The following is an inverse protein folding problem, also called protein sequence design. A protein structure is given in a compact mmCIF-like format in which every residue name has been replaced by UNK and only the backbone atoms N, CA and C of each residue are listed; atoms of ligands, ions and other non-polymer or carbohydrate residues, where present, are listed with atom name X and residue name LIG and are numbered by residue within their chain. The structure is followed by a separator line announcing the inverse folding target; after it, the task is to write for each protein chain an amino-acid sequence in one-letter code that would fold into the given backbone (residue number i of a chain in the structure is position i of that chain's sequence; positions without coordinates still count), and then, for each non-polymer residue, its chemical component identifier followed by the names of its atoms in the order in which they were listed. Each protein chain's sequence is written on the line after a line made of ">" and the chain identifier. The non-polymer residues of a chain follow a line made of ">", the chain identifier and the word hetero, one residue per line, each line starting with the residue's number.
data_IF_256769534260
#
_entry.id   IF_256769534260
#
_cell.length_a   1.000
_cell.length_b   1.000
_cell.length_c   1.000
_cell.angle_alpha   90.00
_cell.angle_beta   90.00
_cell.angle_gamma   90.00
#
_symmetry.space_group_name_H-M   'P 1'
#
loop_
_entity.id
_entity.type
_entity.pdbx_description
1 polymer ?
#
# COMPACT_ATOMS: atom_id res chain seq x y z
N UNK A 1 35.06 -12.36 28.62
CA UNK A 1 36.53 -12.97 27.56
C UNK A 1 36.23 -14.41 26.70
N UNK A 2 35.35 -15.66 27.41
CA UNK A 2 34.69 -16.67 26.69
C UNK A 2 34.20 -16.14 25.06
N UNK A 3 33.76 -15.36 25.39
CA UNK A 3 32.39 -14.72 24.46
C UNK A 3 33.43 -14.00 23.51
N UNK A 4 34.35 -12.89 23.87
CA UNK A 4 35.59 -12.51 22.86
C UNK A 4 36.50 -13.36 22.24
N UNK A 5 36.94 -14.12 22.95
CA UNK A 5 37.95 -15.69 22.34
C UNK A 5 37.16 -16.13 21.44
N UNK A 6 35.61 -16.82 21.16
CA UNK A 6 34.99 -17.16 19.99
C UNK A 6 35.18 -16.22 18.93
N UNK A 7 35.32 -14.51 19.16
CA UNK A 7 35.46 -13.90 18.13
C UNK A 7 36.73 -13.67 17.30
N UNK A 8 37.58 -14.43 17.72
CA UNK A 8 38.87 -14.34 16.76
C UNK A 8 39.05 -14.75 15.44
N UNK A 9 38.85 -13.74 14.69
CA UNK A 9 38.95 -13.24 13.19
C UNK A 9 40.04 -14.55 12.70
N UNK A 10 40.35 -15.38 11.61
CA UNK A 10 40.95 -15.94 11.01
C UNK A 10 42.57 -15.40 11.18
N UNK A 11 42.17 -13.94 11.00
CA UNK A 11 43.73 -13.55 11.13
C UNK A 11 44.44 -13.84 12.59
N UNK A 12 43.51 -13.41 13.70
CA UNK A 12 43.79 -13.55 14.86
C UNK A 12 44.14 -14.78 15.36
N UNK A 13 43.67 -16.47 14.72
CA UNK A 13 43.79 -17.29 14.89
C UNK A 13 44.95 -17.85 14.69
N UNK A 14 45.43 -17.14 13.38
CA UNK A 14 46.71 -17.44 12.62
C UNK A 14 47.99 -16.48 13.51
N UNK A 15 48.04 -15.51 14.07
CA UNK A 15 48.75 -15.08 14.68
C UNK A 15 49.06 -15.80 16.25
N UNK A 16 48.09 -16.34 16.70
CA UNK A 16 48.14 -17.22 18.22
C UNK A 16 49.17 -18.46 17.62
N UNK A 17 48.27 -19.05 16.63
CA UNK A 17 48.68 -20.27 16.40
C UNK A 17 50.53 -20.19 15.57
N UNK A 18 51.03 -19.07 14.74
CA UNK A 18 52.32 -18.97 14.66
C UNK A 18 53.55 -18.63 15.56
N UNK A 19 52.30 -17.59 16.90
CA UNK A 19 53.44 -17.29 18.38
C UNK A 19 53.32 -18.42 18.95
N UNK A 20 52.12 -19.35 18.97
CA UNK A 20 52.69 -20.61 19.81
C UNK A 20 53.58 -22.07 18.68
N UNK A 21 53.46 -21.87 17.88
CA UNK A 21 54.46 -22.36 16.94
C UNK A 21 56.07 -21.61 17.21
N UNK A 22 56.25 -20.65 17.07
CA UNK A 22 57.52 -19.90 17.53
C UNK A 22 57.94 -19.50 18.86
N UNK A 23 57.14 -19.84 19.88
CA UNK A 23 57.25 -20.61 21.04
C UNK A 23 57.61 -21.99 21.38
N UNK A 24 57.52 -22.57 20.95
CA UNK A 24 57.69 -23.89 20.89
C UNK A 24 59.03 -24.29 20.16
N UNK A 25 59.31 -23.36 19.03
CA UNK A 25 60.42 -23.84 18.50
C UNK A 25 61.72 -23.27 19.31
N UNK A 26 61.54 -21.65 20.04
CA UNK A 26 62.42 -20.87 21.01
C UNK A 26 62.40 -21.68 22.01
N UNK A 27 62.01 -22.57 22.49
CA UNK A 27 62.06 -23.86 23.91
C UNK A 27 62.77 -24.75 23.05
N UNK A 28 62.98 -25.53 22.21
CA UNK A 28 64.11 -26.78 21.63
C UNK A 28 64.77 -25.97 21.48
N UNK A 29 65.41 -24.44 20.58
CA UNK A 29 66.51 -24.27 20.53
C UNK A 29 67.16 -23.80 21.27
N UNK A 30 66.49 -23.04 22.04
CA UNK A 30 67.19 -22.46 23.65
C UNK A 30 67.90 -21.05 23.22
N UNK A 31 66.47 -20.59 22.03
CA UNK A 31 66.82 -18.90 21.18
C UNK A 31 65.93 -18.37 22.34
N UNK A 32 66.36 -16.68 23.24
CA UNK A 32 65.89 -16.17 23.77
C UNK A 32 65.24 -14.96 22.64
N UNK A 33 65.64 -14.53 21.70
CA UNK A 33 64.94 -13.49 20.70
C UNK A 33 63.93 -14.06 19.96
N UNK A 34 63.91 -15.65 20.30
CA UNK A 34 62.70 -16.33 19.20
C UNK A 34 61.31 -16.45 19.88
N UNK A 35 62.02 -16.64 21.61
CA UNK A 35 61.09 -16.49 22.07
C UNK A 35 60.56 -14.94 22.53
N UNK A 36 60.84 -13.99 22.17
CA UNK A 36 60.37 -12.54 22.16
C UNK A 36 59.12 -12.14 21.39
N UNK A 37 59.56 -12.84 20.35
CA UNK A 37 58.86 -12.88 18.73
C UNK A 37 57.34 -13.69 19.03
N UNK A 38 58.24 -13.93 19.56
CA UNK A 38 56.49 -15.90 19.78
C UNK A 38 55.77 -15.48 21.13
N UNK A 39 56.35 -14.41 22.23
CA UNK A 39 55.45 -13.64 23.00
C UNK A 39 54.50 -12.50 22.53
N UNK A 40 55.82 -11.95 21.52
CA UNK A 40 54.72 -10.71 20.98
C UNK A 40 53.61 -11.04 20.60
N UNK A 41 53.47 -12.41 19.23
CA UNK A 41 52.88 -12.62 18.25
C UNK A 41 51.60 -13.25 19.07
N UNK A 42 51.70 -13.85 20.08
CA UNK A 42 50.49 -14.43 20.88
C UNK A 42 50.08 -13.38 22.05
N UNK A 43 50.73 -12.42 22.47
CA UNK A 43 50.37 -11.29 23.18
C UNK A 43 48.95 -10.31 22.33
N UNK A 44 49.29 -10.28 21.10
CA UNK A 44 48.75 -9.37 20.54
C UNK A 44 47.18 -9.54 20.31
N UNK A 45 46.89 -10.79 19.75
CA UNK A 45 45.50 -10.86 19.85
C UNK A 45 44.33 -11.41 21.03
N UNK A 46 45.26 -11.80 22.33
CA UNK A 46 45.21 -11.72 23.73
C UNK A 46 44.57 -10.21 24.01
N UNK A 47 45.52 -9.33 23.74
CA UNK A 47 45.16 -7.73 23.74
C UNK A 47 43.80 -7.53 23.18
N UNK A 48 43.81 -7.85 22.21
CA UNK A 48 42.49 -7.50 20.87
C UNK A 48 41.46 -7.92 21.87
N UNK A 49 40.85 -9.58 22.33
CA UNK A 49 40.52 -10.03 22.72
C UNK A 49 40.16 -9.71 24.17
N UNK A 50 40.96 -9.35 24.60
CA UNK A 50 40.51 -7.94 25.99
C UNK A 50 40.21 -6.86 25.54
N UNK A 51 40.35 -6.20 25.07
CA UNK A 51 40.22 -4.51 24.52
C UNK A 51 38.20 -4.86 24.19
N UNK A 52 38.04 -6.30 22.91
CA UNK A 52 36.86 -6.23 22.27
C UNK A 52 35.99 -6.65 23.86
N UNK A 53 36.55 -7.54 24.80
CA UNK A 53 36.06 -7.80 25.54
C UNK A 53 35.35 -7.55 26.85
N UNK A 54 35.81 -6.39 27.05
CA UNK A 54 35.99 -5.79 28.30
C UNK A 54 35.19 -4.64 28.22
N UNK A 55 34.85 -4.46 27.14
CA UNK A 55 34.26 -2.63 26.55
C UNK A 55 32.92 -3.11 26.94
N UNK A 56 32.47 -4.32 26.94
CA UNK A 56 30.58 -4.39 27.24
C UNK A 56 29.86 -3.28 26.70
N UNK A 57 30.16 -2.98 25.45
CA UNK A 57 29.63 -1.83 24.74
C UNK A 57 27.85 -1.99 24.83
N UNK A 58 27.55 -0.70 25.86
CA UNK A 58 25.95 -0.60 25.69
C UNK A 58 26.28 0.15 24.62
N UNK A 59 25.21 0.06 23.84
CA UNK A 59 24.99 0.21 22.62
C UNK A 59 23.52 0.37 22.42
N UNK A 60 22.97 1.50 22.25
CA UNK A 60 21.73 1.72 22.07
C UNK A 60 21.52 2.02 20.92
N UNK A 61 20.37 1.37 19.76
CA UNK A 61 20.30 1.70 18.17
C UNK A 61 18.54 2.04 18.11
N UNK A 62 17.94 2.97 17.08
CA UNK A 62 16.94 3.25 16.85
C UNK A 62 16.77 3.65 15.67
N UNK A 63 15.84 2.98 14.91
CA UNK A 63 16.06 2.92 13.41
C UNK A 63 14.50 4.03 13.00
N UNK A 64 14.20 4.88 12.28
CA UNK A 64 13.41 5.55 11.76
C UNK A 64 13.32 5.18 9.96
N UNK A 65 11.96 5.46 9.56
CA UNK A 65 11.72 5.40 8.50
C UNK A 65 11.23 6.72 8.21
N UNK A 66 11.49 7.06 6.76
CA UNK A 66 11.25 8.84 6.81
C UNK A 66 11.08 8.38 5.05
N UNK A 67 9.37 8.47 4.30
CA UNK A 67 8.07 8.09 5.17
C UNK A 67 8.05 6.96 5.29
N UNK A 68 7.16 6.26 6.23
CA UNK A 68 7.01 5.15 6.56
C UNK A 68 6.29 4.63 6.28
N UNK A 69 5.02 5.20 5.08
CA UNK A 69 4.55 5.28 4.26
C UNK A 69 4.98 5.79 2.99
N UNK A 70 5.05 5.23 1.78
CA UNK A 70 6.00 5.67 0.52
C UNK A 70 5.12 5.33 -0.89
N UNK A 71 4.82 5.49 -2.02
CA UNK A 71 4.33 5.57 -3.18
C UNK A 71 5.34 4.31 -3.69
N UNK A 72 4.45 3.53 -4.25
CA UNK A 72 5.15 2.68 -5.46
C UNK A 72 6.76 3.42 -6.39
N UNK A 73 7.34 3.03 -6.42
CA UNK A 73 8.61 3.60 -7.64
C UNK A 73 9.53 5.39 -6.00
N UNK A 74 8.53 5.45 -5.20
CA UNK A 74 9.00 6.54 -4.33
C UNK A 74 10.34 6.47 -3.45
N UNK A 75 11.66 7.19 -3.19
CA UNK A 75 12.34 6.58 -1.97
C UNK A 75 12.37 7.05 -0.39
N UNK A 76 12.30 6.11 0.28
CA UNK A 76 12.50 5.81 1.53
C UNK A 76 13.90 6.19 2.11
N UNK A 77 14.12 6.98 3.37
CA UNK A 77 14.95 7.04 3.82
C UNK A 77 14.82 6.46 5.63
N UNK A 78 15.51 5.17 5.16
CA UNK A 78 15.92 4.82 6.63
C UNK A 78 17.12 4.86 7.43
N UNK A 79 16.98 5.89 8.94
CA UNK A 79 17.79 6.36 9.49
C UNK A 79 17.73 5.69 10.92
N UNK A 80 19.74 4.90 10.97
CA UNK A 80 20.30 4.30 12.14
C UNK A 80 20.74 5.87 12.95
N UNK A 81 20.14 5.65 14.23
CA UNK A 81 20.79 6.25 15.35
C UNK A 81 20.97 5.43 16.50
N UNK A 82 22.66 5.77 16.24
CA UNK A 82 23.36 4.88 17.44
C UNK A 82 24.02 5.56 18.40
N UNK A 83 23.92 5.12 19.70
CA UNK A 83 24.27 5.66 20.54
C UNK A 83 25.15 5.01 21.33
N UNK A 84 26.78 5.16 21.71
CA UNK A 84 27.82 4.50 22.76
C UNK A 84 27.16 4.92 23.98
N UNK A 85 26.42 4.26 24.85
CA UNK A 85 25.93 4.28 26.21
C UNK A 85 27.06 4.07 27.20
N UNK A 86 28.36 3.93 26.81
CA UNK A 86 29.39 3.47 28.13
C UNK A 86 30.54 4.51 27.81
N UNK A 87 31.42 4.51 28.63
CA UNK A 87 32.62 5.06 29.60
C UNK A 87 33.75 5.29 28.53
N UNK A 88 33.92 3.93 27.77
CA UNK A 88 34.90 3.57 26.55
C UNK A 88 34.70 3.90 25.21
N UNK A 89 35.33 5.01 24.19
CA UNK A 89 35.02 5.09 22.37
C UNK A 89 35.10 3.58 22.07
N UNK A 90 33.75 3.35 21.30
CA UNK A 90 34.11 2.02 20.27
C UNK A 90 34.96 1.83 19.42
N UNK A 91 35.00 0.65 19.05
CA UNK A 91 36.37 0.46 17.74
C UNK A 91 35.47 0.75 16.14
N UNK A 92 35.98 0.26 15.62
CA UNK A 92 34.64 0.52 13.82
C UNK A 92 33.79 -0.50 13.96
N UNK A 93 32.60 0.29 13.62
CA UNK A 93 31.55 -0.37 13.70
C UNK A 93 31.22 -0.98 12.37
N UNK A 94 30.52 -1.89 11.99
CA UNK A 94 30.03 -2.36 10.68
C UNK A 94 28.49 -2.65 10.66
N UNK A 95 28.29 -2.01 10.56
CA UNK A 95 26.60 -1.73 10.61
C UNK A 95 25.78 -2.77 8.87
N UNK A 96 25.06 -3.54 9.53
CA UNK A 96 24.36 -4.66 8.60
C UNK A 96 23.22 -4.24 8.57
N UNK A 97 21.84 -4.02 7.86
CA UNK A 97 20.59 -4.51 7.77
C UNK A 97 19.96 -5.37 7.19
N UNK A 98 19.09 -5.73 7.78
CA UNK A 98 18.57 -6.93 6.52
C UNK A 98 17.40 -6.16 6.11
N UNK A 99 17.60 -6.72 4.93
CA UNK A 99 16.30 -6.25 3.87
C UNK A 99 15.63 -7.40 2.77
N UNK A 100 14.51 -7.52 2.90
CA UNK A 100 14.04 -8.43 1.42
C UNK A 100 14.80 -7.71 0.18
N UNK A 101 14.54 -8.71 -1.15
CA UNK A 101 15.36 -8.09 -2.21
C UNK A 101 14.55 -6.92 -2.58
N UNK A 102 13.02 -6.98 -2.97
CA UNK A 102 12.20 -6.16 -3.50
C UNK A 102 12.58 -4.70 -2.22
N UNK A 103 13.32 -4.73 -1.70
CA UNK A 103 13.97 -3.01 -1.22
C UNK A 103 15.51 -3.15 -1.95
N UNK A 104 15.96 -3.96 -2.37
CA UNK A 104 17.36 -3.92 -2.75
C UNK A 104 18.25 -4.84 -1.89
N UNK A 105 19.86 -4.38 -2.22
CA UNK A 105 21.24 -5.04 -1.11
C UNK A 105 20.69 -4.80 -0.24
N UNK A 106 21.48 -5.92 0.75
CA UNK A 106 21.44 -5.70 1.89
C UNK A 106 22.64 -4.10 2.30
N UNK A 107 22.15 -2.90 3.20
CA UNK A 107 23.32 -2.16 3.15
C UNK A 107 24.26 -2.44 4.07
N UNK A 108 25.38 -1.93 3.87
CA UNK A 108 26.62 -2.20 4.40
C UNK A 108 27.05 -0.55 4.57
N UNK A 109 27.47 -0.10 6.09
CA UNK A 109 27.68 1.17 6.77
C UNK A 109 29.17 1.05 7.58
N UNK A 110 29.68 1.65 7.13
CA UNK A 110 31.23 1.90 8.50
C UNK A 110 30.79 2.83 9.23
N UNK A 111 31.18 2.70 9.84
CA UNK A 111 31.12 4.23 11.41
C UNK A 111 32.60 4.03 12.00
N UNK A 112 33.48 4.71 11.94
CA UNK A 112 34.97 4.53 12.31
C UNK A 112 34.99 4.09 13.70
N UNK A 113 34.20 5.21 14.17
CA UNK A 113 34.33 5.32 15.53
C UNK A 113 33.31 6.36 16.71
N UNK A 114 32.69 5.74 18.26
CA UNK A 114 31.62 6.39 18.63
C UNK A 114 32.68 6.83 19.53
N UNK A 115 32.98 7.89 20.06
CA UNK A 115 33.02 8.81 21.44
C UNK A 115 32.28 7.97 22.71
N UNK A 116 32.74 8.15 24.20
CA UNK A 116 31.85 7.83 25.42
C UNK A 116 30.79 8.51 25.19
N UNK A 117 29.31 8.27 25.10
CA UNK A 117 28.18 8.91 25.27
C UNK A 117 27.95 9.83 24.08
N UNK A 118 28.61 9.13 22.91
CA UNK A 118 28.40 10.28 21.82
C UNK A 118 27.22 8.70 20.99
N UNK A 119 26.34 10.46 20.18
CA UNK A 119 25.71 9.68 19.19
C UNK A 119 25.98 9.68 18.27
N UNK A 120 25.64 9.24 16.93
CA UNK A 120 26.17 9.29 15.28
C UNK A 120 24.09 9.13 14.55
N UNK A 121 24.33 9.26 13.33
CA UNK A 121 22.96 9.02 12.76
C UNK A 121 23.79 8.54 11.71
N UNK A 122 23.21 7.74 10.76
CA UNK A 122 23.76 6.92 9.78
C UNK A 122 22.35 6.96 8.84
N UNK A 123 21.87 7.49 7.60
CA UNK A 123 20.83 6.96 6.56
C UNK A 123 21.10 6.25 5.30
N UNK A 124 20.39 5.22 5.09
CA UNK A 124 20.56 4.71 3.34
C UNK A 124 19.50 5.02 2.96
N UNK A 125 18.67 4.77 1.61
CA UNK A 125 17.80 4.81 1.12
C UNK A 125 17.32 3.81 0.48
N UNK A 126 16.09 3.13 0.43
CA UNK A 126 15.58 2.03 -0.10
C UNK A 126 14.51 2.44 -0.89
N UNK A 127 14.14 1.89 -1.95
CA UNK A 127 12.77 1.65 -3.45
C UNK A 127 12.18 0.88 -3.08
N UNK A 128 11.01 0.29 -3.54
CA UNK A 128 10.39 -0.55 -4.01
C UNK A 128 9.34 -0.46 -5.04
N UNK A 129 9.60 -1.11 -6.26
CA UNK A 129 8.75 -1.38 -7.55
C UNK A 129 7.70 -1.89 -7.32
N UNK A 130 7.65 -2.71 -6.34
CA UNK A 130 6.31 -3.19 -6.32
C UNK A 130 5.48 -2.70 -4.64
N UNK A 131 3.86 -2.66 -5.34
CA UNK A 131 3.39 -2.60 -3.14
C UNK A 131 3.59 -3.40 -2.57
N UNK A 132 3.83 -3.32 -1.33
CA UNK A 132 3.75 -4.21 -0.20
C UNK A 132 4.36 -3.66 0.87
N UNK A 133 4.21 -4.51 2.32
CA UNK A 133 4.52 -4.53 3.65
C UNK A 133 6.15 -5.26 3.77
N UNK A 134 6.79 -4.31 3.92
CA UNK A 134 8.49 -4.90 3.56
C UNK A 134 9.41 -4.68 4.88
N UNK A 135 9.36 -5.62 5.90
CA UNK A 135 10.47 -5.62 7.25
C UNK A 135 11.95 -5.36 6.44
N UNK A 136 12.08 -3.98 7.82
CA UNK A 136 13.31 -3.61 8.01
C UNK A 136 13.99 -3.94 9.11
N UNK A 137 14.95 -4.54 9.05
CA UNK A 137 15.52 -5.08 10.28
C UNK A 137 15.72 -6.87 10.08
N UNK A 138 16.56 -7.79 11.22
CA UNK A 138 17.01 -7.16 12.07
C UNK A 138 18.14 -6.10 11.90
N UNK A 139 18.27 -5.02 12.93
CA UNK A 139 20.04 -4.57 12.49
C UNK A 139 21.21 -5.23 12.90
N UNK A 140 22.01 -6.14 12.36
CA UNK A 140 23.63 -6.56 12.54
C UNK A 140 24.72 -5.35 12.89
N UNK A 141 25.12 -5.28 13.65
CA UNK A 141 26.55 -4.66 14.65
C UNK A 141 28.04 -5.56 14.61
N UNK A 142 28.99 -5.37 13.76
CA UNK A 142 30.10 -5.83 13.98
C UNK A 142 30.91 -5.16 14.59
N UNK A 143 31.63 -5.32 15.47
CA UNK A 143 32.58 -4.17 16.14
C UNK A 143 34.38 -4.71 15.90
N UNK A 144 34.69 -4.81 15.19
CA UNK A 144 36.23 -4.85 15.11
C UNK A 144 37.20 -4.17 15.83
N UNK A 145 38.73 -4.74 15.95
CA UNK A 145 39.52 -4.04 17.17
C UNK A 145 40.24 -3.30 15.45
N UNK A 146 41.14 -2.54 15.89
CA UNK A 146 41.90 -2.11 15.38
C UNK A 146 43.11 -2.75 14.20
N UNK A 147 43.39 -3.85 14.64
CA UNK A 147 44.22 -4.73 14.06
C UNK A 147 43.39 -5.84 12.96
N UNK A 148 42.20 -5.67 13.40
CA UNK A 148 41.09 -7.41 12.68
C UNK A 148 41.80 -8.52 13.37
N UNK A 149 41.98 -8.55 14.31
CA UNK A 149 41.94 -9.95 15.22
C UNK A 149 41.30 -10.70 15.50
N UNK A 150 40.13 -9.69 16.08
CA UNK A 150 38.72 -10.20 16.84
C UNK A 150 37.47 -8.95 16.34
N UNK A 151 36.72 -10.22 16.39
CA UNK A 151 35.30 -9.10 16.08
C UNK A 151 34.31 -9.98 17.24
N UNK A 152 33.55 -8.94 17.57
CA UNK A 152 32.29 -9.09 18.61
C UNK A 152 30.61 -8.59 17.31
N UNK A 153 30.27 -9.64 17.58
CA UNK A 153 28.75 -9.71 16.69
C UNK A 153 28.04 -8.99 17.58
N UNK A 154 26.69 -7.97 17.62
CA UNK A 154 26.02 -8.15 18.38
C UNK A 154 24.69 -7.33 17.54
N UNK A 155 23.09 -8.22 18.02
CA UNK A 155 22.02 -8.26 16.69
C UNK A 155 20.94 -7.45 17.59
N UNK A 156 20.53 -6.56 16.78
CA UNK A 156 19.60 -5.47 17.17
C UNK A 156 18.14 -5.98 16.88
N UNK A 157 17.14 -6.95 17.36
CA UNK A 157 16.20 -7.65 16.41
C UNK A 157 14.89 -6.70 16.56
N UNK A 158 14.85 -5.09 16.79
CA UNK A 158 13.90 -4.44 16.04
C UNK A 158 14.11 -4.45 14.69
N UNK A 159 12.62 -4.48 14.15
CA UNK A 159 12.39 -4.93 13.06
C UNK A 159 11.07 -3.70 12.30
N UNK A 160 11.31 -2.46 11.97
CA UNK A 160 10.36 -1.65 11.39
C UNK A 160 9.65 -2.23 9.71
N UNK A 161 8.35 -1.76 9.83
CA UNK A 161 7.71 -1.95 8.41
C UNK A 161 7.59 -0.69 7.80
N UNK A 162 8.19 -0.39 6.10
CA UNK A 162 8.17 0.13 5.12
C UNK A 162 6.73 -0.30 4.84
N UNK A 163 5.56 0.30 4.31
CA UNK A 163 4.35 0.30 3.79
C UNK A 163 4.47 1.15 2.19
N UNK A 164 5.10 0.29 1.29
CA UNK A 164 4.92 0.79 -0.44
C UNK A 164 3.28 0.57 -0.75
N UNK A 165 2.81 1.64 -0.53
CA UNK A 165 1.35 1.83 -1.19
C UNK A 165 1.35 2.42 -2.54
N UNK A 166 -0.07 1.53 -3.25
CA UNK A 166 0.18 1.72 -4.65
C UNK A 166 0.48 3.12 -5.10
N UNK A 167 0.15 3.63 -6.72
CA UNK A 167 0.67 5.29 -6.80
C UNK A 167 -1.20 5.75 -7.26
N UNK A 168 -0.84 6.88 -6.90
CA UNK A 168 -2.15 8.06 -6.62
C UNK A 168 -1.86 8.83 -7.91
N UNK A 169 -2.91 8.68 -8.64
CA UNK A 169 -2.85 9.97 -9.86
C UNK A 169 -3.74 10.79 -9.39
N UNK A 170 -3.62 11.86 -9.04
CA UNK A 170 -4.21 13.18 -9.13
C UNK A 170 -5.52 13.25 -10.48
N UNK A 171 -6.94 12.98 -10.28
CA UNK A 171 -7.65 12.94 -11.39
C UNK A 171 -8.59 14.15 -11.28
N UNK A 172 -8.88 15.11 -12.62
CA UNK A 172 -9.46 16.05 -12.80
C UNK A 172 -10.95 16.04 -12.08
N UNK A 173 -11.31 17.32 -11.72
CA UNK A 173 -12.48 17.40 -11.29
C UNK A 173 -13.64 17.14 -12.32
N UNK A 174 -14.67 15.80 -11.79
CA UNK A 174 -15.44 15.71 -13.17
C UNK A 174 -16.59 15.28 -11.92
N UNK A 175 -18.69 15.87 -12.42
CA UNK A 175 -19.41 15.62 -11.66
C UNK A 175 -19.52 14.02 -11.86
N UNK A 176 -19.56 13.60 -11.17
CA UNK A 176 -20.37 12.07 -11.50
C UNK A 176 -21.80 11.90 -11.39
N UNK A 177 -22.54 11.68 -12.13
CA UNK A 177 -23.86 10.96 -12.37
C UNK A 177 -24.43 10.10 -10.51
N UNK A 178 -25.29 10.75 -10.11
CA UNK A 178 -25.05 10.39 -8.43
C UNK A 178 -25.60 11.44 -7.71
N UNK A 179 -24.52 12.43 -8.12
CA UNK A 179 -24.64 13.97 -7.20
C UNK A 179 -25.99 14.05 -6.62
N UNK A 180 -26.89 13.96 -7.83
CA UNK A 180 -28.50 14.19 -7.35
C UNK A 180 -29.33 13.16 -6.48
N UNK A 181 -28.37 12.11 -5.86
CA UNK A 181 -28.96 11.60 -5.04
C UNK A 181 -28.76 11.67 -3.45
N UNK A 182 -27.25 12.37 -3.36
CA UNK A 182 -27.01 12.51 -2.42
C UNK A 182 -25.95 13.96 -2.53
N UNK A 183 -26.07 14.94 -1.28
CA UNK A 183 -25.49 16.10 -1.17
C UNK A 183 -23.97 16.14 -0.87
N UNK A 184 -23.24 15.66 -1.51
CA UNK A 184 -22.16 15.86 -2.18
C UNK A 184 -21.39 17.19 -2.21
N UNK A 185 -21.25 18.07 -1.23
CA UNK A 185 -20.37 18.83 -1.08
C UNK A 185 -20.65 20.25 -2.09
N UNK A 186 -21.40 20.02 -2.93
CA UNK A 186 -21.82 21.26 -4.36
C UNK A 186 -23.46 21.89 -4.04
N UNK A 187 -23.98 21.65 -2.74
CA UNK A 187 -24.76 22.35 -2.77
C UNK A 187 -25.39 23.47 -1.46
N UNK A 188 -24.09 23.58 -0.35
CA UNK A 188 -24.50 24.68 0.53
C UNK A 188 -24.87 25.88 0.22
N UNK A 189 -24.65 26.00 -1.02
CA UNK A 189 -25.18 27.67 -1.30
C UNK A 189 -26.52 27.79 -2.16
N UNK A 190 -27.19 26.78 -1.99
CA UNK A 190 -28.29 26.91 -2.89
C UNK A 190 -29.72 26.53 -2.06
N UNK A 191 -28.93 26.68 -0.62
CA UNK A 191 -30.80 26.74 0.37
C UNK A 191 -30.58 28.46 0.93
N UNK A 192 -29.95 28.97 0.39
CA UNK A 192 -29.89 30.58 1.22
C UNK A 192 -31.53 31.29 0.53
N UNK A 193 -32.09 30.68 0.30
CA UNK A 193 -33.01 31.44 -0.81
C UNK A 193 -34.70 30.50 -0.15
N UNK A 194 -34.66 29.48 -0.06
CA UNK A 194 -35.88 28.79 0.55
C UNK A 194 -36.15 28.40 1.73
N UNK A 195 -36.95 29.08 3.13
CA UNK A 195 -37.02 29.37 3.72
C UNK A 195 -37.20 27.50 4.84
N UNK A 196 -36.50 27.80 6.16
CA UNK A 196 -36.87 26.20 6.90
C UNK A 196 -38.01 25.69 7.02
N UNK A 197 -38.67 25.87 6.03
CA UNK A 197 -40.66 25.22 6.20
C UNK A 197 -40.72 24.29 5.38
N UNK A 198 -39.94 23.78 4.36
CA UNK A 198 -40.41 23.07 3.29
C UNK A 198 -40.10 21.49 3.39
N UNK A 199 -40.20 21.25 5.06
CA UNK A 199 -39.87 20.43 5.20
C UNK A 199 -41.04 18.94 4.99
N UNK A 200 -41.00 17.52 4.07
CA UNK A 200 -41.95 17.28 3.30
C UNK A 200 -42.46 16.85 4.96
N UNK A 201 -43.77 16.91 4.72
CA UNK A 201 -44.75 16.72 6.12
C UNK A 201 -45.47 14.98 5.54
N UNK A 202 -46.22 14.24 6.70
CA UNK A 202 -47.04 13.57 6.67
C UNK A 202 -48.01 12.91 7.49
N UNK A 203 -48.87 12.42 7.47
CA UNK A 203 -49.99 12.42 8.64
C UNK A 203 -49.27 11.84 9.81
N UNK A 204 -49.75 12.41 11.01
CA UNK A 204 -49.03 11.81 12.05
C UNK A 204 -50.10 10.01 12.26
N UNK A 205 -49.22 9.57 12.92
CA UNK A 205 -49.28 8.26 13.46
C UNK A 205 -49.06 7.97 15.26
N UNK A 206 -50.40 7.04 15.76
CA UNK A 206 -49.99 7.31 17.00
C UNK A 206 -48.44 6.63 17.18
N UNK A 207 -47.69 7.04 18.29
CA UNK A 207 -46.54 6.88 18.48
C UNK A 207 -45.37 8.22 17.75
N UNK A 208 -45.73 9.13 16.72
CA UNK A 208 -44.79 9.61 16.54
C UNK A 208 -45.17 10.78 17.88
N UNK A 209 -43.77 11.34 17.96
CA UNK A 209 -43.58 12.06 18.82
C UNK A 209 -44.28 13.81 18.89
N UNK A 210 -44.66 14.09 19.49
CA UNK A 210 -46.12 15.18 19.30
C UNK A 210 -44.69 16.52 19.17
N UNK A 211 -43.43 16.71 19.69
CA UNK A 211 -42.74 17.75 19.84
C UNK A 211 -42.55 17.79 17.84
N UNK A 212 -42.26 16.92 17.07
CA UNK A 212 -42.09 17.09 15.67
C UNK A 212 -43.58 16.82 15.21
N UNK A 213 -44.50 17.53 15.44
CA UNK A 213 -45.49 18.28 14.99
C UNK A 213 -45.41 19.64 13.95
N UNK A 214 -45.92 19.72 12.97
CA UNK A 214 -45.48 20.73 11.92
C UNK A 214 -47.29 21.88 12.07
N UNK A 215 -46.98 21.95 13.51
CA UNK A 215 -48.53 23.18 13.25
C UNK A 215 -48.79 23.92 12.24
N UNK A 216 -47.89 24.61 11.56
CA UNK A 216 -48.60 25.25 10.26
C UNK A 216 -49.32 24.47 9.32
N UNK A 217 -48.67 23.26 8.39
CA UNK A 217 -49.25 22.25 8.34
C UNK A 217 -50.90 21.80 8.55
N UNK A 218 -49.99 21.41 9.94
CA UNK A 218 -52.19 21.03 10.74
C UNK A 218 -53.16 21.92 10.61
N UNK A 219 -52.31 23.34 10.88
CA UNK A 219 -53.61 24.48 10.97
C UNK A 219 -53.96 24.71 9.43
N UNK A 220 -53.68 23.91 8.33
CA UNK A 220 -53.83 24.26 7.23
C UNK A 220 -55.02 22.93 6.54
N UNK A 221 -54.71 21.59 6.87
CA UNK A 221 -55.31 20.38 6.68
C UNK A 221 -56.07 19.72 7.65
N UNK A 222 -56.34 20.59 8.35
CA UNK A 222 -57.23 19.77 9.89
C UNK A 222 -56.79 18.71 10.66
N UNK A 223 -55.73 17.62 10.25
CA UNK A 223 -55.03 16.84 10.30
C UNK A 223 -53.45 16.61 11.18
N UNK A 224 -53.20 16.26 11.90
CA UNK A 224 -52.18 16.36 12.80
C UNK A 224 -51.18 16.31 11.96
N UNK A 225 -50.20 16.90 11.40
CA UNK A 225 -48.84 16.79 10.81
C UNK A 225 -47.84 16.53 11.04
N UNK A 226 -46.75 15.74 10.88
CA UNK A 226 -45.57 15.44 11.77
C UNK A 226 -44.42 15.76 10.39
N UNK A 227 -43.22 16.21 10.73
CA UNK A 227 -42.31 16.87 10.03
C UNK A 227 -41.53 15.30 9.36
N UNK A 228 -41.65 15.33 8.46
CA UNK A 228 -40.31 13.71 7.50
C UNK A 228 -39.01 14.33 8.02
N UNK A 229 -38.52 13.23 9.23
CA UNK A 229 -36.65 13.48 9.05
C UNK A 229 -36.20 13.33 7.87
N UNK A 230 -35.77 14.12 7.15
CA UNK A 230 -35.23 14.39 5.80
C UNK A 230 -33.45 13.40 6.84
N UNK A 231 -33.50 12.15 6.06
CA UNK A 231 -32.08 11.47 6.30
C UNK A 231 -30.98 12.51 5.46
N UNK A 232 -29.92 13.22 5.73
CA UNK A 232 -29.18 13.74 5.07
C UNK A 232 -28.58 13.03 4.49
N UNK A 233 -28.92 12.89 3.35
CA UNK A 233 -28.37 11.70 2.16
C UNK A 233 -26.95 12.18 1.92
N UNK A 234 -25.95 11.14 2.65
CA UNK A 234 -24.63 11.10 2.23
C UNK A 234 -24.35 10.50 1.48
N UNK A 235 -23.06 11.20 0.83
CA UNK A 235 -22.72 11.15 -0.44
C UNK A 235 -21.96 9.57 -0.09
N UNK A 236 -22.13 8.67 -0.43
CA UNK A 236 -21.82 7.31 -0.78
C UNK A 236 -21.06 6.42 -1.92
N UNK A 237 -20.03 6.29 -2.22
CA UNK A 237 -19.09 5.54 -3.04
C UNK A 237 -18.43 4.51 -2.41
N UNK A 238 -18.47 2.98 -3.43
CA UNK A 238 -18.19 2.35 -3.10
C UNK A 238 -17.17 1.38 -4.67
N UNK A 239 -15.84 2.04 -4.20
CA UNK A 239 -15.05 1.00 -5.31
C UNK A 239 -15.02 0.20 -5.37
N UNK A 240 -14.85 -0.97 -5.76
CA UNK A 240 -14.54 -2.21 -6.25
C UNK A 240 -13.64 -2.82 -7.40
N UNK A 241 -13.00 -3.67 -6.66
CA UNK A 241 -11.51 -4.21 -7.15
C UNK A 241 -11.49 -5.84 -7.48
N UNK A 242 -11.77 -5.91 -8.43
CA UNK A 242 -11.22 -7.61 -9.56
C UNK A 242 -10.05 -7.78 -9.07
N UNK A 243 -9.97 -9.03 -8.18
CA UNK A 243 -8.92 -9.75 -7.79
C UNK A 243 -8.63 -11.26 -8.27
N UNK A 244 -9.17 -11.33 -9.46
CA UNK A 244 -9.45 -13.11 -9.99
C UNK A 244 -7.99 -12.99 -11.05
N UNK A 245 -7.58 -13.62 -10.47
CA UNK A 245 -6.03 -14.04 -11.58
C UNK A 245 -6.69 -14.12 -12.92
N UNK A 246 -7.55 -14.53 -13.22
CA UNK A 246 -7.39 -15.04 -14.65
C UNK A 246 -8.06 -14.01 -15.24
N UNK A 247 -8.24 -12.58 -14.73
CA UNK A 247 -8.94 -12.18 -14.88
C UNK A 247 -7.63 -10.81 -15.39
N UNK A 248 -6.50 -10.83 -15.31
CA UNK A 248 -5.64 -10.12 -15.43
C UNK A 248 -4.45 -10.37 -16.24
N UNK A 249 -3.77 -9.48 -16.34
CA UNK A 249 -2.27 -10.47 -17.26
C UNK A 249 -1.34 -9.09 -17.08
N UNK A 250 -0.07 -9.64 -17.38
CA UNK A 250 1.11 -9.17 -17.36
C UNK A 250 1.52 -9.47 -15.51
N UNK A 251 3.07 -9.03 -15.53
CA UNK A 251 3.50 -9.60 -14.36
C UNK A 251 4.50 -7.99 -14.06
N UNK A 252 4.81 -8.17 -12.80
CA UNK A 252 5.41 -6.74 -12.23
C UNK A 252 4.83 -5.58 -12.09
N UNK A 253 5.33 -4.66 -11.89
CA UNK A 253 4.93 -2.89 -11.78
C UNK A 253 3.68 -2.38 -12.79
N UNK A 254 4.31 -3.43 -14.34
CA UNK A 254 3.10 -2.72 -15.39
C UNK A 254 2.20 -3.89 -15.55
N UNK A 255 1.52 -4.76 -14.62
CA UNK A 255 0.64 -5.63 -14.74
C UNK A 255 -0.28 -5.04 -14.72
N UNK A 256 -1.08 -5.26 -15.56
CA UNK A 256 -2.89 -5.10 -15.88
C UNK A 256 -3.90 -4.72 -14.22
N UNK A 257 -3.16 -5.46 -13.08
CA UNK A 257 -3.64 -5.54 -11.72
C UNK A 257 -3.27 -4.75 -11.13
N UNK A 258 -1.85 -3.98 -11.51
CA UNK A 258 -1.35 -3.29 -10.60
C UNK A 258 -2.01 -1.71 -11.27
N UNK A 259 -2.35 -1.45 -12.39
CA UNK A 259 -3.07 -0.35 -13.07
C UNK A 259 -4.60 -0.39 -12.53
N UNK A 260 -5.17 -1.55 -12.07
CA UNK A 260 -6.58 -1.65 -11.39
C UNK A 260 -6.58 -0.98 -9.84
N UNK A 261 -5.06 -1.69 -8.96
CA UNK A 261 -5.17 -1.49 -7.75
C UNK A 261 -5.03 0.63 -7.80
N UNK A 262 -3.75 0.48 -8.44
CA UNK A 262 -3.40 2.20 -8.60
C UNK A 262 -4.68 2.93 -8.90
N UNK A 263 -5.83 2.46 -10.10
CA UNK A 263 -6.52 3.23 -10.26
C UNK A 263 -7.64 3.05 -9.05
N UNK A 264 -8.03 2.11 -8.26
CA UNK A 264 -8.70 1.84 -7.29
C UNK A 264 -8.46 2.89 -5.77
N UNK A 265 -6.73 3.47 -6.18
CA UNK A 265 -6.33 4.22 -4.90
C UNK A 265 -6.85 5.66 -5.48
N UNK A 266 -6.24 5.33 -6.51
CA UNK A 266 -6.68 7.26 -7.18
C UNK A 266 -7.89 7.21 -7.03
N UNK A 267 -8.85 6.68 -7.71
CA UNK A 267 -10.69 6.90 -7.92
C UNK A 267 -11.33 7.31 -5.79
N UNK A 268 -10.48 6.03 -5.10
CA UNK A 268 -10.88 6.55 -3.68
C UNK A 268 -10.26 8.03 -2.80
N UNK A 269 -9.01 7.85 -3.22
CA UNK A 269 -8.50 9.73 -2.77
C UNK A 269 -8.93 10.65 -3.71
N UNK A 270 -9.54 10.65 -4.72
CA UNK A 270 -10.31 11.59 -5.22
C UNK A 270 -11.62 12.02 -4.46
N UNK A 271 -12.37 10.41 -4.45
CA UNK A 271 -13.90 10.75 -4.22
C UNK A 271 -13.55 11.16 -2.46
N UNK A 272 -12.79 10.79 -2.09
CA UNK A 272 -12.41 11.43 -0.60
C UNK A 272 -12.84 12.41 -0.27
N UNK A 273 -11.28 13.20 -0.88
CA UNK A 273 -11.43 14.81 -1.24
C UNK A 273 -12.78 15.69 -1.96
N UNK A 274 -13.26 15.31 -2.26
CA UNK A 274 -14.96 15.15 -3.12
C UNK A 274 -16.03 14.88 -1.64
N UNK A 275 -15.53 14.51 -0.23
CA UNK A 275 -16.57 14.69 0.65
C UNK A 275 -17.36 13.29 0.35
N UNK A 276 -16.97 12.12 -0.32
CA UNK A 276 -17.22 10.84 -0.10
C UNK A 276 -17.03 10.16 1.13
N UNK A 277 -18.49 9.61 1.85
CA UNK A 277 -18.10 8.42 2.32
C UNK A 277 -17.66 7.17 1.54
N UNK A 278 -16.43 6.66 1.78
CA UNK A 278 -15.80 5.11 0.95
C UNK A 278 -15.83 4.25 1.69
N UNK A 279 -16.06 3.20 0.65
CA UNK A 279 -16.17 1.62 1.03
C UNK A 279 -15.37 1.02 -0.09
N UNK A 280 -13.80 0.48 0.35
CA UNK A 280 -13.20 -0.28 -0.64
C UNK A 280 -14.02 -2.31 -0.77
N UNK A 281 -14.36 -2.69 -1.85
CA UNK A 281 -14.56 -3.79 -1.90
C UNK A 281 -13.58 -4.60 -2.85
N UNK A 282 -12.94 -6.09 -2.20
CA UNK A 282 -12.57 -6.91 -3.16
C UNK A 282 -12.72 -7.98 -3.52
N UNK A 283 -12.72 -9.04 -4.30
CA UNK A 283 -12.77 -10.07 -4.54
C UNK A 283 -12.05 -11.10 -3.84
N UNK A 284 -11.40 -10.80 -3.10
CA UNK A 284 -10.38 -11.20 -1.85
C UNK A 284 -11.06 -11.19 -0.83
N UNK A 285 -12.33 -11.10 -0.51
CA UNK A 285 -12.69 -11.02 0.60
C UNK A 285 -12.71 -9.55 1.84
N UNK A 286 -12.16 -8.40 1.15
CA UNK A 286 -11.94 -7.63 1.89
C UNK A 286 -13.20 -6.38 1.42
N UNK A 287 -13.71 -6.45 2.54
CA UNK A 287 -14.48 -4.98 2.68
C UNK A 287 -13.84 -3.77 3.84
N UNK A 288 -13.45 -2.60 3.85
CA UNK A 288 -12.80 -1.83 4.30
C UNK A 288 -13.73 -0.21 4.37
N UNK A 289 -14.74 0.20 5.19
CA UNK A 289 -15.22 1.03 5.44
C UNK A 289 -14.01 2.30 6.15
N UNK A 290 -14.09 3.43 5.02
CA UNK A 290 -13.48 4.66 6.03
C UNK A 290 -14.12 5.44 5.75
N UNK A 291 -15.44 5.50 7.06
CA UNK A 291 -16.22 6.58 7.48
C UNK A 291 -15.34 7.44 8.11
N UNK A 292 -14.35 6.93 9.12
CA UNK A 292 -13.42 7.80 10.05
C UNK A 292 -11.76 8.60 9.71
N UNK A 293 -11.50 9.70 10.11
CA UNK A 293 -10.75 10.07 10.15
C UNK A 293 -9.36 9.49 9.92
N UNK A 294 -8.39 9.58 8.76
CA UNK A 294 -7.36 8.39 9.01
C UNK A 294 -7.93 7.07 8.19
N UNK A 295 -8.62 7.10 8.05
CA UNK A 295 -9.48 6.21 6.92
C UNK A 295 -8.77 5.88 5.18
N UNK A 296 -8.48 7.21 4.77
CA UNK A 296 -7.15 7.03 3.72
C UNK A 296 -6.18 5.85 3.84
N UNK A 297 -5.49 5.92 5.06
CA UNK A 297 -4.14 5.31 4.90
C UNK A 297 -4.50 3.96 5.21
N UNK A 298 -6.08 3.32 5.73
CA UNK A 298 -5.99 2.64 5.62
C UNK A 298 -6.94 1.82 4.34
N UNK A 299 -7.33 2.27 3.26
CA UNK A 299 -7.34 2.23 2.65
C UNK A 299 -6.10 1.61 1.40
N UNK A 300 -5.53 2.45 1.50
CA UNK A 300 -3.95 2.21 0.66
C UNK A 300 -3.49 1.64 1.45
N UNK A 301 -3.34 1.23 2.66
CA UNK A 301 -2.47 -0.27 3.73
C UNK A 301 -3.30 -1.15 2.94
N UNK A 302 -4.11 -1.08 3.19
CA UNK A 302 -4.92 -2.52 2.26
C UNK A 302 -4.34 -2.73 0.88
N UNK A 303 -4.73 -1.64 0.21
CA UNK A 303 -4.38 -2.06 -1.23
C UNK A 303 -2.90 -2.37 -1.80
N UNK A 304 -1.87 -2.22 -0.78
CA UNK A 304 -0.44 -2.48 -0.61
C UNK A 304 -0.48 -4.03 -0.54
N UNK A 305 -1.65 -4.53 0.33
CA UNK A 305 -1.11 -5.94 0.54
C UNK A 305 -2.50 -6.54 -0.20
N UNK A 306 -3.41 -6.14 -0.68
CA UNK A 306 -4.28 -6.66 -2.02
C UNK A 306 -3.24 -7.55 -2.93
N UNK A 307 -3.67 -9.19 -3.26
CA UNK A 307 -3.25 -9.84 -4.28
C UNK A 307 -4.24 -10.74 -5.07
N UNK A 308 -3.80 -11.19 -6.39
CA UNK A 308 -4.70 -12.05 -7.11
C UNK A 308 -5.05 -13.32 -6.71
N UNK A 309 -6.16 -13.64 -7.02
CA UNK A 309 -6.95 -15.09 -6.00
C UNK A 309 -7.17 -15.80 -7.27
N UNK A 310 -6.58 -16.84 -6.78
CA UNK A 310 -6.94 -18.33 -8.16
C UNK A 310 -8.31 -18.62 -8.62
N UNK A 311 -9.00 -18.49 -7.10
CA UNK A 311 -10.15 -18.91 -6.76
C UNK A 311 -11.53 -18.33 -7.27
N UNK A 312 -11.45 -16.92 -7.75
CA UNK A 312 -11.80 -15.83 -7.59
C UNK A 312 -13.17 -15.64 -8.26
N UNK A 313 -14.55 -15.78 -7.74
CA UNK A 313 -15.70 -15.37 -8.36
C UNK A 313 -16.31 -14.22 -8.38
N UNK A 314 -17.04 -13.76 -9.26
CA UNK A 314 -17.14 -12.82 -9.35
C UNK A 314 -18.75 -12.40 -8.95
N UNK A 315 -19.11 -13.21 -8.58
CA UNK A 315 -20.52 -13.65 -7.54
C UNK A 315 -20.32 -12.90 -6.11
N UNK A 316 -19.02 -13.22 -5.80
CA UNK A 316 -18.56 -13.06 -4.36
C UNK A 316 -18.42 -11.57 -4.30
N UNK A 317 -18.07 -11.21 -5.12
CA UNK A 317 -18.04 -9.49 -5.04
C UNK A 317 -19.46 -8.93 -5.11
N UNK A 318 -20.22 -8.95 -5.76
CA UNK A 318 -21.57 -8.18 -5.99
C UNK A 318 -22.10 -9.09 -4.90
N UNK A 319 -22.17 -9.87 -4.26
CA UNK A 319 -22.29 -10.60 -2.51
C UNK A 319 -22.26 -9.67 -1.45
N UNK A 320 -20.85 -9.16 -1.63
CA UNK A 320 -20.57 -8.52 -0.60
C UNK A 320 -20.83 -6.99 -0.63
N UNK A 321 -21.04 -6.63 -1.91
CA UNK A 321 -21.40 -5.23 -1.55
C UNK A 321 -22.83 -5.17 -1.81
N UNK A 322 -23.55 -6.03 -1.99
CA UNK A 322 -25.16 -6.26 -1.78
C UNK A 322 -25.28 -6.67 -0.13
N UNK A 323 -24.48 -7.05 1.02
CA UNK A 323 -24.76 -7.15 2.08
C UNK A 323 -24.78 -5.93 2.48
N UNK A 324 -24.15 -5.03 2.49
CA UNK A 324 -24.17 -3.69 2.87
C UNK A 324 -24.93 -2.43 1.67
N UNK A 325 -25.94 -2.48 1.36
CA UNK A 325 -26.80 -2.06 -0.10
C UNK A 325 -26.92 -0.29 0.61
N UNK A 326 -25.44 0.02 0.71
CA UNK A 326 -25.20 1.98 1.31
C UNK A 326 -26.05 2.98 0.23
N UNK A 327 -26.77 2.73 -0.68
CA UNK A 327 -26.71 3.35 -1.87
C UNK A 327 -25.92 3.71 -2.28
N UNK A 328 -25.94 4.95 -3.40
CA UNK A 328 -25.59 5.66 -3.81
C UNK A 328 -24.18 5.28 -5.41
N UNK A 329 -23.22 5.94 -5.12
CA UNK A 329 -22.43 5.55 -6.54
C UNK A 329 -21.38 4.47 -6.38
N UNK A 330 -21.30 3.58 -7.60
CA UNK A 330 -20.55 2.07 -7.47
C UNK A 330 -19.35 2.28 -8.38
N UNK A 331 -18.24 1.97 -8.51
CA UNK A 331 -17.34 2.66 -9.15
C UNK A 331 -16.53 0.82 -9.56
N UNK A 332 -16.26 0.30 -10.30
CA UNK A 332 -15.57 -0.87 -10.58
C UNK A 332 -14.36 -1.07 -10.92
N UNK A 333 -13.33 -1.79 -11.09
CA UNK A 333 -12.46 -2.04 -11.73
C UNK A 333 -12.14 -3.45 -12.13
N UNK A 334 -12.61 -3.41 -13.41
CA UNK A 334 -12.77 -5.50 -13.84
C UNK A 334 -11.66 -5.61 -14.43
N UNK A 335 -11.13 -6.61 -14.40
CA UNK A 335 -10.27 -7.44 -15.63
C UNK A 335 -11.13 -7.70 -16.97
N UNK A 336 -10.59 -8.72 -17.52
CA UNK A 336 -11.11 -9.48 -18.62
C UNK A 336 -12.63 -10.51 -17.79
N UNK A 337 -13.78 -9.81 -18.28
CA UNK A 337 -14.93 -10.41 -17.71
C UNK A 337 -15.56 -11.22 -19.03
N UNK A 338 -16.28 -12.41 -18.66
CA UNK A 338 -17.31 -12.71 -19.37
C UNK A 338 -18.44 -12.40 -19.74
N UNK A 339 -19.12 -12.84 -20.89
CA UNK A 339 -20.36 -11.93 -21.19
C UNK A 339 -21.38 -12.08 -19.98
N UNK A 340 -21.51 -13.53 -19.17
CA UNK A 340 -22.43 -14.02 -17.92
C UNK A 340 -21.77 -13.32 -16.70
N UNK A 341 -20.59 -13.04 -16.89
CA UNK A 341 -20.06 -12.07 -15.20
C UNK A 341 -20.11 -10.98 -15.63
N UNK A 342 -20.82 -10.23 -16.87
CA UNK A 342 -21.11 -9.05 -16.81
C UNK A 342 -22.34 -8.92 -16.07
N UNK A 343 -23.34 -9.84 -16.63
CA UNK A 343 -24.67 -10.05 -16.47
C UNK A 343 -24.74 -9.99 -15.23
N UNK A 344 -24.04 -10.89 -14.28
CA UNK A 344 -24.11 -10.83 -12.71
C UNK A 344 -24.02 -9.56 -12.24
N UNK A 345 -22.85 -8.79 -12.66
CA UNK A 345 -22.79 -7.38 -12.07
C UNK A 345 -23.92 -6.67 -12.42
N UNK A 346 -24.96 -7.04 -12.66
CA UNK A 346 -26.54 -6.09 -12.65
C UNK A 346 -26.77 -6.32 -10.99
N UNK A 347 -26.43 -7.18 -10.26
CA UNK A 347 -26.54 -7.70 -9.17
C UNK A 347 -26.14 -5.98 -8.42
N UNK A 348 -25.28 -5.47 -8.32
CA UNK A 348 -24.65 -4.39 -7.98
C UNK A 348 -25.56 -2.92 -7.67
N UNK A 349 -26.33 -3.56 -9.33
CA UNK A 349 -27.49 -2.30 -8.98
C UNK A 349 -28.56 -2.42 -8.17
N UNK A 350 -28.25 -1.97 -6.55
CA UNK A 350 -29.56 -1.23 -5.82
C UNK A 350 -30.49 -0.36 -6.44
N UNK A 351 -31.53 -0.01 -5.44
CA UNK A 351 -32.46 0.80 -5.79
C UNK A 351 -31.68 2.30 -6.23
N UNK A 352 -31.37 2.51 -7.18
CA UNK A 352 -31.37 4.28 -7.38
C UNK A 352 -29.49 4.31 -7.41
N UNK A 353 -28.78 3.26 -7.20
CA UNK A 353 -27.28 3.20 -7.44
C UNK A 353 -26.77 3.14 -9.04
N UNK A 354 -25.70 4.61 -9.30
CA UNK A 354 -24.98 4.64 -10.26
C UNK A 354 -24.07 3.87 -10.31
N UNK A 355 -24.10 3.50 -11.61
CA UNK A 355 -22.50 2.06 -11.37
C UNK A 355 -21.81 2.72 -12.63
N UNK A 356 -20.09 2.66 -12.66
CA UNK A 356 -19.49 2.74 -13.41
C UNK A 356 -18.40 1.95 -13.70
N UNK A 357 -18.18 1.42 -14.86
CA UNK A 357 -17.38 -0.08 -14.41
C UNK A 357 -15.68 0.51 -15.59
N UNK A 358 -14.92 0.73 -14.82
CA UNK A 358 -13.67 0.57 -15.49
C UNK A 358 -13.10 -0.99 -16.59
N UNK A 359 -13.44 -1.05 -17.75
CA UNK A 359 -13.64 -2.33 -17.83
C UNK A 359 -12.13 -2.62 -18.64
N UNK A 360 -11.11 -3.82 -17.65
CA UNK A 360 -9.86 -3.40 -18.46
C UNK A 360 -9.89 -4.46 -19.78
N UNK A 361 -9.20 -4.12 -20.56
CA UNK A 361 -8.79 -5.19 -21.86
C UNK A 361 -7.14 -5.82 -21.56
N UNK A 362 -7.59 -6.59 -20.64
CA UNK A 362 -5.98 -7.28 -20.00
C UNK A 362 -5.20 -8.18 -20.97
N UNK A 363 -6.11 -8.45 -22.68
CA UNK A 363 -5.11 -8.73 -23.68
C UNK A 363 -4.12 -8.10 -24.38
N UNK A 364 -4.67 -6.46 -24.02
CA UNK A 364 -3.75 -5.52 -24.57
C UNK A 364 -2.18 -5.76 -23.86
N UNK A 365 -2.05 -6.03 -22.72
CA UNK A 365 -1.03 -6.14 -21.71
C UNK A 365 0.06 -7.41 -21.91
N UNK A 366 -0.72 -8.40 -23.18
CA UNK A 366 0.40 -9.29 -23.91
C UNK A 366 0.58 -9.02 -25.05
N UNK A 367 1.88 -9.98 -25.97
CA UNK A 367 1.96 -10.12 -27.45
C UNK A 367 1.01 -11.33 -27.79
N UNK A 368 0.33 -11.40 -28.54
CA UNK A 368 -0.44 -12.13 -28.92
C UNK A 368 -0.47 -12.10 -30.50
N UNK A 369 -0.97 -13.30 -31.04
CA UNK A 369 -1.01 -13.20 -32.51
C UNK A 369 -2.06 -12.18 -33.29
N UNK A 370 -2.22 -11.99 -34.41
CA UNK A 370 -2.90 -10.90 -35.20
C UNK A 370 -4.47 -11.71 -35.02
N UNK A 371 -4.49 -12.92 -35.45
CA UNK A 371 -5.91 -13.63 -35.07
C UNK A 371 -6.06 -13.91 -33.89
N UNK A 372 -6.07 -14.43 -32.93
CA UNK A 372 -6.34 -14.35 -30.92
C UNK A 372 -6.30 -12.86 -30.83
N UNK A 373 -5.81 -11.36 -31.65
CA UNK A 373 -6.05 -10.16 -31.54
C UNK A 373 -7.61 -9.56 -31.71
N UNK A 374 -7.75 -9.52 -32.82
CA UNK A 374 -9.48 -9.54 -33.19
C UNK A 374 -10.51 -10.63 -32.42
N UNK A 375 -9.90 -11.84 -32.34
CA UNK A 375 -11.17 -12.35 -31.44
C UNK A 375 -11.15 -11.89 -29.90
N UNK A 376 -10.09 -11.90 -29.57
CA UNK A 376 -10.22 -10.62 -28.08
C UNK A 376 -10.38 -9.46 -28.20
N UNK A 377 -10.36 -8.95 -29.04
CA UNK A 377 -11.10 -7.40 -29.43
C UNK A 377 -12.59 -7.51 -29.29
N UNK A 378 -13.47 -8.46 -30.09
CA UNK A 378 -14.89 -9.04 -30.63
C UNK A 378 -14.79 -9.63 -28.45
N UNK A 379 -14.08 -10.43 -28.20
CA UNK A 379 -14.92 -10.71 -26.65
C UNK A 379 -15.14 -9.53 -25.72
N UNK A 380 -14.40 -8.41 -26.06
CA UNK A 380 -14.30 -8.00 -25.05
C UNK A 380 -15.13 -6.46 -25.51
N UNK A 381 -15.54 -6.18 -26.74
CA UNK A 381 -16.33 -5.44 -27.20
C UNK A 381 -18.28 -6.03 -26.70
N UNK A 382 -18.20 -7.35 -27.02
CA UNK A 382 -19.39 -7.98 -26.40
C UNK A 382 -19.29 -7.65 -24.84
N UNK A 383 -18.89 -8.27 -24.07
CA UNK A 383 -18.95 -7.88 -22.56
C UNK A 383 -18.81 -6.06 -22.47
N UNK A 384 -18.14 -5.41 -22.96
CA UNK A 384 -18.78 -4.02 -22.91
C UNK A 384 -19.74 -3.67 -23.03
N UNK A 385 -20.79 -4.18 -23.93
CA UNK A 385 -21.89 -3.88 -24.40
C UNK A 385 -23.11 -4.63 -23.63
N UNK A 386 -22.48 -5.99 -23.09
CA UNK A 386 -23.38 -6.59 -21.68
C UNK A 386 -23.63 -5.53 -20.71
N UNK A 387 -22.09 -4.91 -19.72
CA UNK A 387 -21.91 -4.18 -18.89
C UNK A 387 -23.35 -2.87 -19.52
N UNK A 388 -22.97 -2.30 -20.39
CA UNK A 388 -23.92 -1.14 -21.41
C UNK A 388 -25.88 -1.81 -20.80
N UNK A 389 -26.08 -2.78 -21.40
CA UNK A 389 -27.02 -3.36 -21.58
C UNK A 389 -27.51 -3.84 -19.85
N UNK A 390 -26.50 -3.88 -18.93
CA UNK A 390 -26.64 -4.13 -17.58
C UNK A 390 -27.16 -3.04 -16.94
N UNK A 391 -27.13 -1.76 -17.42
CA UNK A 391 -27.02 -0.57 -17.32
C UNK A 391 -25.88 0.17 -16.28
N UNK A 392 -25.10 -0.58 -16.90
CA UNK A 392 -23.30 0.25 -16.16
C UNK A 392 -23.02 1.19 -17.01
N UNK A 393 -22.38 2.14 -16.88
CA UNK A 393 -21.48 3.08 -17.66
C UNK A 393 -19.84 2.33 -17.70
N UNK A 394 -20.02 1.91 -19.21
CA UNK A 394 -18.50 1.50 -19.65
C UNK A 394 -17.73 2.05 -20.08
N UNK A 395 -16.53 2.16 -19.26
CA UNK A 395 -15.17 2.88 -19.98
C UNK A 395 -14.01 1.47 -20.32
N UNK A 396 -13.61 1.89 -21.58
CA UNK A 396 -12.94 0.58 -21.93
C UNK A 396 -11.05 1.20 -21.34
N UNK A 397 -10.77 0.30 -20.91
CA UNK A 397 -9.13 0.70 -20.52
C UNK A 397 -8.24 -0.53 -21.47
N UNK A 398 -6.92 0.56 -22.02
CA UNK A 398 -6.33 -0.33 -22.57
C UNK A 398 -4.57 -0.13 -22.08
N UNK A 399 -3.61 -1.01 -22.75
CA UNK A 399 -2.20 -0.90 -22.09
C UNK A 399 -1.93 0.53 -22.50
N UNK A 400 -1.50 0.99 -21.62
CA UNK A 400 -0.56 2.96 -22.05
C UNK A 400 -1.58 3.67 -21.34
N UNK A 401 -3.57 3.74 -21.47
CA UNK A 401 -3.94 4.87 -20.83
C UNK A 401 -3.80 4.84 -19.44
N UNK A 402 -4.15 6.88 -19.53
CA UNK A 402 -3.63 6.90 -18.30
C UNK A 402 -5.20 7.05 -17.49
N UNK A 403 -5.41 6.62 -15.96
CA UNK A 403 -6.39 6.64 -15.39
C UNK A 403 -7.34 8.44 -15.63
N UNK A 404 -6.02 9.34 -15.14
CA UNK A 404 -6.21 10.94 -15.53
C UNK A 404 -7.59 11.49 -16.92
N UNK A 405 -6.65 10.72 -18.10
CA UNK A 405 -7.58 10.65 -19.16
C UNK A 405 -8.84 10.21 -19.37
N UNK A 406 -9.02 9.13 -18.86
CA UNK A 406 -10.33 8.33 -19.04
C UNK A 406 -11.21 9.13 -18.27
N UNK A 407 -10.97 9.06 -17.18
CA UNK A 407 -11.87 9.53 -16.03
C UNK A 407 -12.99 11.13 -16.29
N UNK A 408 -12.37 11.43 -17.25
CA UNK A 408 -14.11 12.51 -18.05
C UNK A 408 -15.11 11.78 -18.77
N UNK A 409 -14.25 10.58 -19.39
CA UNK A 409 -15.72 9.45 -19.63
C UNK A 409 -16.32 9.35 -19.04
N UNK A 410 -15.79 8.93 -17.33
CA UNK A 410 -16.67 8.25 -16.00
C UNK A 410 -18.33 9.13 -15.84
N UNK A 411 -18.35 10.95 -16.29
CA UNK A 411 -19.06 11.67 -15.92
C UNK A 411 -20.10 11.74 -17.11
N UNK A 412 -19.51 11.66 -18.21
CA UNK A 412 -20.03 11.84 -19.33
C UNK A 412 -21.27 10.57 -19.30
N UNK A 413 -22.53 10.91 -19.31
CA UNK A 413 -23.58 10.28 -19.77
C UNK A 413 -23.26 9.31 -20.59
N UNK A 414 -24.17 8.18 -20.68
CA UNK A 414 -24.71 7.02 -21.48
C UNK A 414 -24.51 7.93 -22.81
N UNK A 415 -24.80 8.83 -23.51
CA UNK A 415 -25.08 9.16 -24.71
C UNK A 415 -23.72 9.45 -25.50
N UNK A 416 -22.80 9.53 -24.81
CA UNK A 416 -21.60 9.47 -25.53
C UNK A 416 -21.16 8.18 -26.49
N UNK A 417 -21.12 6.98 -25.25
CA UNK A 417 -20.62 5.82 -25.91
C UNK A 417 -21.52 5.01 -27.48
N UNK A 418 -22.92 5.20 -26.79
CA UNK A 418 -23.96 4.30 -27.83
C UNK A 418 -23.63 5.49 -28.85
N UNK A 419 -23.10 6.61 -29.33
CA UNK A 419 -22.77 7.24 -31.02
C UNK A 419 -21.35 6.51 -31.55
N UNK A 420 -20.38 6.59 -30.46
CA UNK A 420 -19.47 5.81 -30.78
C UNK A 420 -19.41 4.28 -31.45
N UNK A 421 -20.08 3.43 -30.76
CA UNK A 421 -20.61 2.35 -30.85
C UNK A 421 -21.40 1.99 -32.30
N UNK A 422 -22.42 3.02 -32.07
CA UNK A 422 -23.16 2.94 -33.13
C UNK A 422 -22.03 3.80 -34.58
N UNK A 423 -21.46 4.23 -34.59
CA UNK A 423 -20.24 5.16 -36.04
C UNK A 423 -19.40 3.62 -36.15
N UNK A 424 -19.45 2.89 -35.08
CA UNK A 424 -18.24 1.90 -35.33
C UNK A 424 -18.60 0.40 -36.42
N UNK A 425 -20.45 0.61 -36.11
CA UNK A 425 -20.76 -0.64 -36.56
C UNK A 425 -21.18 0.12 -38.13
N UNK A 426 -20.84 1.22 -38.58
CA UNK A 426 -21.68 1.90 -39.50
C UNK A 426 -20.75 1.79 -40.51
N UNK A 427 -19.17 1.93 -40.66
CA UNK A 427 -17.98 1.74 -40.90
C UNK A 427 -17.37 0.30 -41.40
N UNK A 428 -18.44 -0.67 -41.13
CA UNK A 428 -17.60 -1.61 -40.99
C UNK A 428 -18.81 -2.92 -42.23
N UNK A 429 -19.53 -1.75 -42.95
CA UNK A 429 -20.42 -2.45 -44.16
C UNK A 429 -20.21 -2.02 -45.59
#
# INVERSE_FOLDING_TARGET
>A
MREAMRGLTTRGRSFLAAGSAAGVSAFILGEKDLLRVAILLAMLPLLAAAYVGRSRYKLACTRSLEPGRAPVGSSARVILRLQNMSRLPTGTLLLEDRLPYALGSRPRVVLERLGAHQASSVAYTVRADVRGRYPVGPLVIRLTDPFGLCELTRSFPSVDRLTVIPQVVPLPAVRLAGEYAGTGDSRARSVAVHGEDDAATREYRRGDDLRRVHWRSTARTGELMVRREEQPWESRATVVLDTRLAAHRGEGPTASFEWAVSGAASIAMHLRQAGYKLRLVTGAGVDVDATEIGGEGAILDTLADVKLTDAGDISVLVDQVRRRSDGGLVIGLFGTLSVAEAEVLTGLRGNGATCIGFAIDSSTWVNMTSADRVEADRAHGATALALVRSGWRSVPVAHGDSLAALWPAAGRGSQGFAYRAAMAETVGR
#
